data_IF_132707072187
#
_entry.id   IF_132707072187
#
_cell.length_a   1.000
_cell.length_b   1.000
_cell.length_c   1.000
_cell.angle_alpha   90.00
_cell.angle_beta   90.00
_cell.angle_gamma   90.00
#
_symmetry.space_group_name_H-M   'P 1'
#
loop_
_entity.id
_entity.type
_entity.pdbx_description
1 polymer ?
#
# COMPACT_ATOMS: atom_id res chain seq x y z
N UNK A 1 9.01 14.96 5.79
CA UNK A 1 9.06 13.55 5.65
C UNK A 1 7.70 13.04 5.60
N UNK A 2 6.66 12.43 4.59
CA UNK A 2 5.72 12.08 4.70
C UNK A 2 5.76 10.58 5.03
N UNK A 3 4.97 10.30 6.27
CA UNK A 3 5.24 8.80 6.83
C UNK A 3 4.98 7.75 5.72
N UNK A 4 5.25 6.47 6.09
CA UNK A 4 4.42 5.73 4.96
C UNK A 4 2.66 5.19 4.93
N UNK A 5 2.64 5.69 6.45
CA UNK A 5 1.31 5.79 7.18
C UNK A 5 0.63 6.56 6.20
N UNK A 6 1.08 7.47 6.47
CA UNK A 6 0.18 8.56 5.55
C UNK A 6 0.06 8.27 3.90
N UNK A 7 0.59 7.97 3.46
CA UNK A 7 0.80 7.41 2.11
C UNK A 7 -0.13 6.03 1.77
N UNK A 8 0.00 5.27 2.87
CA UNK A 8 -1.06 4.10 3.08
C UNK A 8 -2.38 4.56 2.71
N UNK A 9 -2.74 5.85 3.84
CA UNK A 9 -4.19 6.40 4.52
C UNK A 9 -4.82 7.37 2.96
N UNK A 10 -3.97 7.77 2.19
CA UNK A 10 -4.24 8.60 1.18
C UNK A 10 -4.70 7.38 0.03
N UNK A 11 -3.51 6.27 0.13
CA UNK A 11 -4.31 4.97 -0.92
C UNK A 11 -5.56 4.56 -0.50
N UNK A 12 -5.77 4.05 0.74
CA UNK A 12 -6.94 3.52 1.64
C UNK A 12 -8.09 4.55 1.00
N UNK A 13 -7.50 5.85 1.05
CA UNK A 13 -9.27 7.02 0.33
C UNK A 13 -9.68 7.07 -0.45
N UNK A 14 -8.52 6.72 -1.22
CA UNK A 14 -9.08 6.27 -2.76
C UNK A 14 -9.37 4.62 -3.32
N UNK A 15 -9.56 4.13 -2.09
CA UNK A 15 -10.28 2.65 -2.52
C UNK A 15 -8.68 2.41 -3.57
N UNK A 16 -7.71 2.30 -3.31
CA UNK A 16 -6.50 1.66 -3.25
C UNK A 16 -6.25 0.95 -2.26
N UNK A 17 -6.42 -0.57 -2.58
CA UNK A 17 -5.55 -1.78 -1.60
C UNK A 17 -4.57 -2.19 -1.82
N UNK A 18 -3.95 -2.21 -0.65
CA UNK A 18 -2.36 -2.72 -1.28
C UNK A 18 -2.76 -4.27 -0.48
N UNK A 19 -1.99 -5.50 -1.13
CA UNK A 19 -1.88 -6.78 -0.50
C UNK A 19 -0.43 -6.83 -0.71
N UNK A 20 0.06 -7.33 0.60
CA UNK A 20 1.21 -8.41 0.58
C UNK A 20 0.71 -9.81 0.43
N UNK A 21 1.80 -10.64 -0.49
CA UNK A 21 1.60 -11.81 -1.06
C UNK A 21 3.21 -12.56 -1.19
N UNK A 22 3.31 -12.76 -0.43
CA UNK A 22 4.86 -13.67 -0.02
C UNK A 22 6.07 -12.13 -0.31
N UNK A 23 6.82 -12.63 -1.19
CA UNK A 23 7.52 -11.58 -1.67
C UNK A 23 6.71 -10.28 -2.63
N UNK A 24 5.98 -10.44 -2.80
CA UNK A 24 4.76 -10.03 -4.17
C UNK A 24 4.00 -9.03 -3.62
N UNK A 25 4.27 -7.48 -4.05
CA UNK A 25 3.41 -6.58 -3.03
C UNK A 25 1.80 -6.29 -4.28
N UNK A 26 0.74 -6.86 -4.76
CA UNK A 26 -0.21 -6.82 -5.14
C UNK A 26 -1.27 -5.41 -4.91
N UNK A 27 -1.16 -5.03 -5.86
CA UNK A 27 -1.80 -3.39 -5.73
C UNK A 27 -3.16 -3.67 -6.42
N UNK A 28 -4.60 -3.15 -5.87
CA UNK A 28 -6.13 -3.43 -6.71
C UNK A 28 -6.19 -1.71 -6.17
N UNK A 29 -6.48 -1.40 -7.70
CA UNK A 29 -6.93 -0.13 -7.87
C UNK A 29 -7.84 0.27 -8.65
N UNK A 30 -9.10 0.93 -8.47
CA UNK A 30 -10.07 1.57 -9.72
C UNK A 30 -9.85 2.03 -10.95
N UNK A 31 -10.60 2.17 -11.61
CA UNK A 31 -9.21 2.41 -13.24
C UNK A 31 -9.62 3.95 -12.96
N UNK A 32 -8.42 3.99 -13.47
CA UNK A 32 -8.12 5.97 -12.96
C UNK A 32 -7.66 6.54 -12.10
N UNK A 33 -7.66 5.33 -10.30
CA UNK A 33 -6.88 6.50 -9.40
C UNK A 33 -5.72 5.54 -9.38
N UNK A 34 -5.20 4.50 -9.90
CA UNK A 34 -3.59 4.65 -10.07
C UNK A 34 -2.90 5.20 -11.07
N UNK A 35 -2.73 6.24 -10.62
CA UNK A 35 -1.78 7.10 -11.74
C UNK A 35 -0.34 6.63 -11.60
N UNK A 36 0.43 6.69 -13.01
CA UNK A 36 1.50 6.33 -13.31
C UNK A 36 2.43 6.69 -12.09
N UNK A 37 2.36 8.15 -11.34
CA UNK A 37 3.01 9.07 -10.33
C UNK A 37 2.63 7.85 -8.75
N UNK A 38 1.73 7.66 -8.44
CA UNK A 38 1.33 6.61 -7.15
C UNK A 38 1.96 5.40 -7.90
N UNK A 39 1.79 5.05 -8.59
CA UNK A 39 2.88 3.55 -9.51
C UNK A 39 4.42 3.86 -9.13
N UNK A 40 4.88 4.99 -9.63
CA UNK A 40 5.97 4.93 -8.99
C UNK A 40 6.60 5.25 -7.83
N UNK A 41 5.83 6.11 -6.93
CA UNK A 41 5.72 5.67 -5.32
C UNK A 41 5.68 4.61 -5.09
N UNK A 42 4.89 4.03 -4.95
CA UNK A 42 4.30 2.37 -4.92
C UNK A 42 5.87 1.45 -5.35
N UNK A 43 6.24 1.52 -6.40
CA UNK A 43 7.92 0.81 -6.61
C UNK A 43 9.16 1.47 -5.65
N UNK A 44 8.95 2.13 -5.90
CA UNK A 44 10.20 3.28 -5.03
C UNK A 44 10.05 2.75 -3.91
N UNK A 45 9.05 2.79 -3.21
CA UNK A 45 8.27 2.23 -1.21
C UNK A 45 7.72 0.64 -1.20
N UNK A 46 8.58 0.10 -2.47
CA UNK A 46 7.79 -1.18 -2.69
C UNK A 46 8.19 -1.85 -1.15
N UNK A 47 9.91 -2.45 -1.05
CA UNK A 47 10.02 -3.14 -0.08
C UNK A 47 9.66 -2.09 1.04
N UNK A 48 9.73 -1.00 1.36
CA UNK A 48 9.25 -0.31 2.95
C UNK A 48 7.57 -0.87 3.01
N UNK A 49 6.57 -0.90 2.00
CA UNK A 49 5.72 -1.51 1.94
C UNK A 49 5.54 -2.44 2.26
N UNK A 50 6.57 -3.60 1.70
CA UNK A 50 6.16 -5.66 1.71
C UNK A 50 6.18 -5.44 3.55
N UNK A 51 7.81 -4.74 3.63
CA UNK A 51 8.18 -4.98 5.22
C UNK A 51 6.92 -4.35 6.54
N UNK A 52 6.19 -3.20 6.01
CA UNK A 52 5.39 -2.59 6.65
C UNK A 52 4.18 -3.57 6.70
N UNK A 53 3.44 -4.49 5.38
CA UNK A 53 2.45 -5.02 5.58
C UNK A 53 2.70 -6.44 5.84
N UNK A 54 4.02 -6.73 5.98
CA UNK A 54 4.17 -8.29 6.09
C UNK A 54 4.18 -8.28 8.04
N UNK A 55 4.99 -7.04 8.26
CA UNK A 55 4.46 -6.94 9.88
C UNK A 55 3.27 -6.50 10.27
N UNK A 56 2.64 -5.84 9.47
CA UNK A 56 1.23 -5.75 10.09
C UNK A 56 0.10 -6.43 9.30
N UNK A 57 0.36 -7.59 8.71
CA UNK A 57 -0.76 -8.64 8.27
C UNK A 57 -1.00 -9.51 9.77
N UNK A 58 -0.31 -8.90 10.66
CA UNK A 58 -0.74 -9.72 11.97
C UNK A 58 -1.54 -8.84 13.28
N UNK A 59 -2.21 -7.92 12.34
CA UNK A 59 -3.33 -6.91 13.51
C UNK A 59 -4.85 -7.68 13.20
N UNK A 60 -5.29 -8.82 14.03
CA UNK A 60 -6.45 -8.97 13.81
C UNK A 60 -6.89 -7.57 14.44
N UNK A 61 -8.20 -7.14 14.10
CA UNK A 61 -9.28 -6.30 14.59
C UNK A 61 -9.21 -5.27 15.48
N UNK A 62 -9.51 -4.18 14.65
CA UNK A 62 -10.72 -3.07 15.19
C UNK A 62 -11.63 -3.52 14.88
N UNK A 63 -12.63 -3.93 15.57
CA UNK A 63 -14.27 -3.61 15.47
C UNK A 63 -13.96 -2.60 16.53
#
# INVERSE_FOLDING_TARGET
MKSLEIFLSELSSLDIKLLAQGDRLRCNAPKGTLTPELKAQLVQRKSEILEHLSSHTAHPDRI
#
